data_IF_601128932399
#
_entry.id   IF_601128932399
#
_cell.length_a   1.000
_cell.length_b   1.000
_cell.length_c   1.000
_cell.angle_alpha   90.00
_cell.angle_beta   90.00
_cell.angle_gamma   90.00
#
_symmetry.space_group_name_H-M   'P 1'
#
loop_
_entity.id
_entity.type
_entity.pdbx_description
1 polymer ?
#
# COMPACT_ATOMS: atom_id res chain seq x y z
N UNK A 1 -3.84 43.54 7.99
CA UNK A 1 -3.32 42.76 8.04
C UNK A 1 -3.43 41.38 7.06
N UNK A 2 -2.81 41.17 6.37
CA UNK A 2 -3.11 40.21 5.55
C UNK A 2 -2.03 38.68 5.79
N UNK A 3 -3.20 37.60 6.67
CA UNK A 3 -2.54 36.51 6.77
C UNK A 3 -2.16 35.90 5.63
N UNK A 4 -1.55 35.86 4.87
CA UNK A 4 -1.03 34.59 4.01
C UNK A 4 -0.73 33.25 4.57
N UNK A 5 -1.54 32.31 4.23
CA UNK A 5 -1.12 30.77 4.60
C UNK A 5 0.26 30.80 4.44
N UNK A 6 1.25 30.57 5.14
CA UNK A 6 2.61 29.93 5.49
C UNK A 6 2.76 28.87 4.61
N UNK A 7 2.79 28.50 3.61
CA UNK A 7 3.13 27.49 2.56
C UNK A 7 4.44 26.47 3.10
N UNK A 8 4.30 25.28 3.65
CA UNK A 8 5.51 24.68 4.36
C UNK A 8 6.59 24.59 3.26
N UNK A 9 7.94 24.66 3.76
CA UNK A 9 9.39 25.10 3.02
C UNK A 9 9.31 23.54 1.92
N UNK A 10 9.67 23.75 1.10
CA UNK A 10 10.21 22.83 -0.19
C UNK A 10 10.43 21.60 0.16
N UNK A 11 9.08 20.47 -0.58
CA UNK A 11 9.54 19.24 -0.01
C UNK A 11 10.87 18.78 -0.39
N UNK A 12 11.09 17.65 -0.10
CA UNK A 12 12.52 17.04 -0.08
C UNK A 12 12.77 16.92 -1.51
N UNK A 13 14.45 17.44 -1.84
CA UNK A 13 14.20 17.36 -3.22
C UNK A 13 14.60 15.96 -3.79
N UNK A 14 14.92 15.34 -3.16
CA UNK A 14 15.15 13.77 -3.67
C UNK A 14 14.84 12.70 -2.74
N UNK A 15 13.44 12.31 -2.56
CA UNK A 15 13.35 10.93 -1.68
C UNK A 15 14.07 9.72 -2.00
N UNK A 16 14.38 9.40 -0.87
CA UNK A 16 15.26 7.91 -1.32
C UNK A 16 14.35 6.89 -1.90
N UNK A 17 14.96 6.42 -3.21
CA UNK A 17 14.34 5.98 -4.25
C UNK A 17 13.84 6.53 -5.31
N UNK A 18 13.75 8.13 -5.72
CA UNK A 18 13.24 8.60 -6.61
C UNK A 18 14.21 8.65 -7.67
N UNK A 19 15.65 8.01 -7.51
CA UNK A 19 17.01 7.76 -8.64
C UNK A 19 16.60 6.26 -9.61
N UNK A 20 15.96 5.56 -8.98
CA UNK A 20 15.53 3.97 -9.51
C UNK A 20 15.19 4.24 -10.74
N UNK A 21 14.20 4.89 -10.83
CA UNK A 21 13.39 5.51 -12.54
C UNK A 21 13.94 6.19 -13.03
N UNK A 22 14.04 6.31 -15.02
CA UNK A 22 13.82 7.14 -15.56
C UNK A 22 12.74 8.26 -16.01
N UNK A 23 12.62 9.52 -15.84
CA UNK A 23 11.67 10.08 -16.72
C UNK A 23 10.76 9.28 -17.55
N UNK A 24 11.02 8.08 -18.78
CA UNK A 24 9.92 7.92 -19.60
C UNK A 24 9.54 6.77 -19.14
N UNK A 25 10.57 6.21 -17.44
CA UNK A 25 9.44 4.96 -16.98
C UNK A 25 8.80 4.82 -16.07
N UNK A 26 8.39 6.86 -15.40
CA UNK A 26 7.58 7.47 -14.76
C UNK A 26 6.76 7.79 -15.69
N UNK A 27 6.82 8.41 -16.63
CA UNK A 27 5.71 8.51 -17.87
C UNK A 27 5.01 7.55 -18.40
N UNK A 28 5.75 6.26 -18.72
CA UNK A 28 4.88 5.11 -18.81
C UNK A 28 3.95 4.63 -17.42
N UNK A 29 4.42 4.34 -16.40
CA UNK A 29 3.60 4.79 -15.41
C UNK A 29 2.50 5.48 -15.37
N UNK A 30 2.82 6.43 -15.31
CA UNK A 30 1.42 7.61 -15.00
C UNK A 30 0.77 7.38 -16.45
N UNK A 31 1.01 7.19 -17.27
CA UNK A 31 0.17 7.11 -18.83
C UNK A 31 -1.19 5.69 -18.19
N UNK A 32 -0.48 4.42 -17.62
CA UNK A 32 -0.80 3.02 -17.72
C UNK A 32 -1.81 3.22 -16.41
N UNK A 33 -1.41 3.85 -15.69
CA UNK A 33 -2.29 4.14 -14.12
C UNK A 33 -3.20 5.13 -14.53
N UNK A 34 -3.54 6.17 -15.78
CA UNK A 34 -4.45 6.55 -16.13
C UNK A 34 -5.56 5.74 -17.06
N UNK A 35 -5.25 4.12 -17.09
CA UNK A 35 -6.00 3.64 -18.14
C UNK A 35 -7.29 3.19 -16.88
N UNK A 36 -8.53 2.71 -17.72
CA UNK A 36 -9.77 2.66 -16.84
C UNK A 36 -9.21 1.51 -15.93
N UNK A 37 -9.90 1.31 -14.75
CA UNK A 37 -9.83 1.23 -13.19
C UNK A 37 -11.42 0.72 -13.11
N UNK A 38 -11.96 -0.75 -12.63
CA UNK A 38 -13.09 -1.03 -12.47
C UNK A 38 -12.83 -1.81 -10.87
N UNK A 39 -14.14 -1.73 -9.58
CA UNK A 39 -14.66 -2.14 -9.12
C UNK A 39 -14.55 -3.72 -9.51
N UNK A 40 -14.19 -5.13 -8.97
CA UNK A 40 -14.79 -6.23 -9.39
C UNK A 40 -15.37 -6.84 -8.39
N UNK A 41 -15.06 -7.43 -7.30
CA UNK A 41 -15.64 -7.71 -6.24
C UNK A 41 -14.95 -7.22 -4.87
N UNK A 42 -15.62 -7.57 -3.57
CA UNK A 42 -15.18 -7.91 -2.69
C UNK A 42 -15.29 -9.62 -1.99
N UNK A 43 -13.78 -10.25 -1.89
CA UNK A 43 -13.95 -11.20 -1.69
C UNK A 43 -14.04 -11.50 0.19
N UNK A 44 -15.21 -12.68 -0.05
CA UNK A 44 -15.26 -13.01 1.93
C UNK A 44 -14.74 -14.26 2.34
N UNK A 45 -14.13 -15.07 1.43
CA UNK A 45 -13.73 -16.46 1.30
C UNK A 45 -13.20 -17.16 -0.15
N UNK A 46 -12.10 -17.85 -0.15
CA UNK A 46 -11.09 -17.94 -1.36
C UNK A 46 -11.57 -18.46 -2.24
N UNK A 47 -12.68 -19.34 -2.00
CA UNK A 47 -13.42 -20.18 -3.31
C UNK A 47 -14.05 -18.84 -4.75
N UNK A 48 -14.17 -17.64 -3.33
CA UNK A 48 -15.58 -16.40 -4.34
C UNK A 48 -14.01 -15.72 -4.93
N UNK A 49 -12.86 -15.57 -4.76
CA UNK A 49 -11.80 -14.82 -5.54
C UNK A 49 -11.72 -15.11 -6.97
N UNK A 50 -11.81 -13.64 -7.75
CA UNK A 50 -11.11 -14.22 -9.56
C UNK A 50 -9.89 -15.44 -9.84
N UNK A 51 -10.44 -15.47 -10.71
CA UNK A 51 -9.03 -16.59 -10.67
C UNK A 51 -7.83 -15.61 -11.19
N UNK A 52 -7.06 -16.97 -10.79
CA UNK A 52 -4.91 -16.12 -10.50
C UNK A 52 -5.19 -15.73 -11.62
N UNK A 53 -5.54 -15.51 -12.41
CA UNK A 53 -4.79 -15.39 -14.16
C UNK A 53 -4.18 -13.62 -14.21
N UNK A 54 -4.34 -12.65 -13.53
CA UNK A 54 -3.71 -11.44 -13.40
C UNK A 54 -2.50 -11.07 -12.44
N UNK A 55 -1.21 -10.69 -13.19
CA UNK A 55 -0.37 -10.55 -11.88
C UNK A 55 -1.28 -9.33 -10.40
N UNK A 56 -1.13 -9.54 -9.70
CA UNK A 56 -1.61 -9.25 -8.28
C UNK A 56 -0.45 -8.12 -7.71
N UNK A 57 -0.50 -6.97 -7.06
CA UNK A 57 -0.49 -6.60 -5.86
C UNK A 57 -0.94 -6.18 -4.73
N UNK A 58 -1.21 -6.23 -3.71
CA UNK A 58 -1.47 -6.28 -2.43
C UNK A 58 -1.37 -4.89 -1.32
N UNK A 59 -2.23 -4.25 -1.05
CA UNK A 59 -1.99 -3.48 0.52
C UNK A 59 -2.57 -3.57 1.22
N UNK A 60 -1.88 -3.61 2.42
CA UNK A 60 -2.17 -3.58 3.57
C UNK A 60 -1.95 -2.58 4.72
N UNK A 61 -2.11 -2.70 5.72
CA UNK A 61 -1.89 -1.61 6.50
C UNK A 61 -3.18 -1.74 8.14
N UNK A 62 -2.45 -0.76 8.80
CA UNK A 62 -3.40 -0.60 10.02
C UNK A 62 -4.49 0.10 9.52
N UNK A 63 -5.57 -0.10 9.87
CA UNK A 63 -7.52 0.88 10.36
C UNK A 63 -6.51 2.73 9.80
N UNK A 64 -7.44 3.40 9.00
CA UNK A 64 -6.78 4.80 8.87
C UNK A 64 -5.06 5.22 8.97
N UNK A 65 -4.37 4.01 8.33
CA UNK A 65 -3.06 4.13 7.93
C UNK A 65 -3.03 5.21 6.13
N UNK A 66 -4.22 5.39 5.40
CA UNK A 66 -4.42 6.18 4.81
C UNK A 66 -4.49 4.91 3.03
N UNK A 67 -4.90 3.66 3.13
CA UNK A 67 -4.74 3.01 2.17
C UNK A 67 -5.43 3.05 1.29
N UNK A 68 -6.54 3.46 1.56
CA UNK A 68 -7.71 3.78 0.44
C UNK A 68 -7.74 5.15 -0.36
N UNK A 69 -7.13 6.01 0.27
CA UNK A 69 -6.36 6.74 -0.20
C UNK A 69 -5.69 6.96 -1.50
N UNK A 70 -4.44 5.97 -0.84
CA UNK A 70 -3.22 5.70 -1.69
C UNK A 70 -4.08 4.96 -2.53
N UNK A 71 -4.86 4.11 -2.78
CA UNK A 71 -5.06 3.25 -3.93
C UNK A 71 -5.75 4.04 -4.85
N UNK A 72 -6.51 4.99 -4.24
CA UNK A 72 -7.37 6.00 -4.98
C UNK A 72 -6.38 7.26 -5.72
N UNK A 73 -5.13 7.90 -5.57
CA UNK A 73 -4.20 8.23 -5.67
C UNK A 73 -3.51 7.46 -6.48
N UNK A 74 -3.58 6.43 -6.57
CA UNK A 74 -1.94 5.73 -7.34
C UNK A 74 -3.39 5.91 -8.92
N UNK A 75 -5.09 5.78 -9.04
CA UNK A 75 -5.40 5.38 -10.02
C UNK A 75 -6.22 6.80 -10.24
N UNK A 76 -6.39 8.30 -9.78
CA UNK A 76 -6.31 9.18 -9.83
C UNK A 76 -8.40 9.04 -9.79
N UNK A 77 -8.17 8.22 -8.97
CA UNK A 77 -10.27 8.28 -8.45
C UNK A 77 -10.15 9.01 -7.52
N UNK A 78 -11.58 9.22 -7.15
CA UNK A 78 -11.86 9.78 -5.80
C UNK A 78 -12.55 8.83 -4.97
N UNK A 79 -13.65 7.80 -5.44
CA UNK A 79 -14.44 6.96 -4.61
C UNK A 79 -14.42 5.76 -4.55
N UNK A 80 -13.31 4.94 -5.37
CA UNK A 80 -13.00 3.85 -6.33
C UNK A 80 -12.79 2.46 -5.04
N UNK A 81 -12.01 3.16 -4.33
CA UNK A 81 -11.61 2.61 -2.72
C UNK A 81 -12.54 3.34 -1.70
N UNK A 82 -13.00 2.90 -1.33
CA UNK A 82 -14.03 3.31 -0.04
C UNK A 82 -13.36 2.96 1.27
N UNK A 83 -12.96 4.26 2.42
CA UNK A 83 -12.82 3.79 3.48
C UNK A 83 -13.92 3.17 4.52
N UNK A 84 -13.85 1.52 4.41
CA UNK A 84 -14.90 1.09 5.03
C UNK A 84 -14.53 1.29 6.70
N UNK A 85 -15.15 2.74 7.70
CA UNK A 85 -14.86 2.85 8.72
C UNK A 85 -15.79 2.70 9.83
N UNK A 86 -16.99 1.64 9.08
CA UNK A 86 -18.22 1.42 10.08
C UNK A 86 -17.98 0.34 10.44
N UNK A 87 -17.69 0.02 12.44
CA UNK A 87 -17.79 -0.88 12.68
C UNK A 87 -19.03 -1.92 12.51
N UNK A 88 -18.47 -3.26 12.53
CA UNK A 88 -19.63 -4.22 12.33
C UNK A 88 -19.60 -4.87 10.71
N UNK A 89 -19.44 -3.70 9.64
CA UNK A 89 -19.50 -4.32 8.18
C UNK A 89 -18.39 -5.74 7.97
N UNK A 90 -18.93 -6.42 7.28
CA UNK A 90 -17.83 -7.62 6.73
C UNK A 90 -16.94 -7.33 6.26
N UNK A 91 -15.54 -7.83 6.51
CA UNK A 91 -14.79 -6.80 5.53
C UNK A 91 -13.85 -8.36 4.76
N UNK A 92 -14.15 -7.34 3.47
CA UNK A 92 -13.67 -8.08 1.93
C UNK A 92 -12.04 -7.76 1.89
N UNK A 93 -11.87 -8.83 0.50
CA UNK A 93 -10.55 -8.19 0.50
C UNK A 93 -11.04 -8.00 -1.11
N UNK A 94 -10.61 -6.85 -1.34
CA UNK A 94 -11.68 -5.76 -2.57
C UNK A 94 -10.19 -6.13 -3.81
N UNK A 95 -10.87 -6.17 -5.01
CA UNK A 95 -10.16 -6.50 -6.05
C UNK A 95 -10.49 -5.16 -7.23
N UNK A 96 -9.09 -4.52 -7.47
CA UNK A 96 -9.82 -3.59 -8.24
C UNK A 96 -8.80 -4.31 -10.42
N UNK A 97 -9.49 -3.49 -11.00
CA UNK A 97 -8.57 -4.42 -12.70
C UNK A 97 -8.71 -3.20 -12.98
N UNK A 98 -7.09 -2.89 -13.25
CA UNK A 98 -6.41 -1.86 -13.76
C UNK A 98 -5.85 -2.08 -15.40
N UNK A 99 -6.54 -1.27 -16.11
CA UNK A 99 -5.75 -1.64 -17.55
C UNK A 99 -6.42 -3.16 -18.22
N UNK A 100 -7.23 -3.70 -17.48
CA UNK A 100 -7.37 -5.14 -17.92
C UNK A 100 -6.08 -6.16 -17.94
N UNK A 101 -5.02 -5.69 -17.01
CA UNK A 101 -3.52 -6.22 -17.26
C UNK A 101 -3.51 -6.66 -15.52
N UNK A 102 -3.61 -5.51 -14.80
CA UNK A 102 -3.11 -5.78 -13.02
C UNK A 102 -4.61 -6.15 -12.30
N UNK A 103 -4.43 -6.49 -11.22
CA UNK A 103 -5.40 -6.51 -10.21
C UNK A 103 -4.55 -5.59 -8.99
N UNK A 104 -4.69 -4.38 -8.58
CA UNK A 104 -4.68 -4.20 -7.23
C UNK A 104 -5.53 -4.66 -6.13
N UNK A 105 -5.08 -4.64 -5.46
CA UNK A 105 -5.85 -5.81 -4.11
C UNK A 105 -5.70 -4.95 -2.52
N UNK A 106 -7.21 -4.58 -2.31
CA UNK A 106 -7.31 -4.16 -0.96
C UNK A 106 -7.63 -5.08 0.19
N UNK A 107 -6.53 -5.16 0.70
CA UNK A 107 -6.30 -6.37 1.98
C UNK A 107 -7.30 -5.72 3.23
N UNK A 108 -8.10 -6.22 4.77
CA UNK A 108 -8.40 -5.82 5.49
C UNK A 108 -7.81 -5.02 6.11
N UNK A 109 -7.86 -3.60 6.92
CA UNK A 109 -7.09 -3.62 7.88
C UNK A 109 -6.55 -4.21 9.29
N UNK A 110 -5.90 -4.26 9.73
CA UNK A 110 -5.08 -4.59 10.58
C UNK A 110 -5.24 -4.10 12.06
N UNK A 111 -4.99 -4.21 13.10
CA UNK A 111 -5.02 -3.56 15.08
C UNK A 111 -6.68 -3.22 15.05
N UNK A 112 -7.32 -3.70 14.67
CA UNK A 112 -8.50 -3.07 15.43
C UNK A 112 -8.81 -3.63 16.53
N UNK A 113 -9.05 -2.68 17.14
CA UNK A 113 -9.51 -2.89 18.98
C UNK A 113 -11.28 -3.38 19.49
N UNK A 114 -11.58 -3.30 17.74
CA UNK A 114 -13.47 -3.06 18.43
C UNK A 114 -14.50 -4.08 17.66
N UNK A 115 -13.68 -4.95 17.15
CA UNK A 115 -13.91 -6.19 16.70
C UNK A 115 -14.42 -7.81 17.69
N UNK A 116 -15.26 -7.76 17.49
CA UNK A 116 -15.84 -9.78 17.80
C UNK A 116 -14.37 -10.36 17.48
N UNK A 117 -13.77 -11.80 18.45
CA UNK A 117 -12.53 -11.98 18.31
C UNK A 117 -12.85 -12.91 17.05
N UNK A 118 -13.96 -13.82 17.51
CA UNK A 118 -14.04 -14.62 16.07
C UNK A 118 -13.89 -14.14 14.63
N UNK A 119 -15.02 -12.92 14.79
CA UNK A 119 -14.82 -11.80 13.41
C UNK A 119 -13.61 -11.81 12.98
N UNK A 120 -12.35 -11.47 13.87
CA UNK A 120 -11.03 -10.56 13.78
C UNK A 120 -10.35 -12.03 12.77
N UNK A 121 -10.43 -13.24 13.73
CA UNK A 121 -9.93 -14.53 13.32
C UNK A 121 -10.40 -14.84 12.29
N UNK A 122 -11.30 -15.01 11.81
CA UNK A 122 -12.09 -15.56 10.38
C UNK A 122 -11.18 -14.07 8.85
N UNK A 123 -10.94 -13.12 9.75
CA UNK A 123 -10.18 -12.35 8.57
C UNK A 123 -8.93 -12.28 8.48
N UNK A 124 -8.34 -12.36 9.54
CA UNK A 124 -6.29 -12.82 9.76
C UNK A 124 -6.51 -14.03 8.77
N UNK A 125 -7.78 -15.31 9.32
CA UNK A 125 -7.27 -17.06 8.03
C UNK A 125 -7.64 -16.11 7.00
N UNK A 126 -8.50 -15.29 6.65
CA UNK A 126 -9.09 -14.98 4.69
C UNK A 126 -8.16 -14.05 4.89
N UNK A 127 -7.24 -13.44 5.08
CA UNK A 127 -5.58 -13.12 4.89
C UNK A 127 -4.63 -13.42 4.27
N UNK A 128 -4.40 -14.51 5.51
CA UNK A 128 -3.44 -15.13 5.76
C UNK A 128 -3.84 -16.24 4.52
N UNK A 129 -4.91 -16.75 3.98
CA UNK A 129 -4.70 -18.09 3.05
C UNK A 129 -4.81 -16.91 1.84
N UNK A 130 -5.35 -15.81 1.28
CA UNK A 130 -5.20 -14.80 0.62
C UNK A 130 -3.15 -14.94 -0.22
N UNK A 131 -2.43 -14.52 1.06
CA UNK A 131 -1.25 -14.21 1.30
C UNK A 131 -0.34 -15.92 0.64
N UNK A 132 -0.56 -16.86 1.35
CA UNK A 132 -0.44 -18.44 1.20
C UNK A 132 -0.62 -18.42 -0.35
N UNK A 133 -1.58 -18.45 -0.69
CA UNK A 133 -2.86 -19.23 -1.63
C UNK A 133 -2.76 -18.45 -3.20
N UNK A 134 -2.19 -17.53 -3.62
CA UNK A 134 -2.43 -16.83 -4.82
C UNK A 134 -1.07 -16.82 -5.13
N UNK A 135 -0.88 -17.31 -6.16
CA UNK A 135 0.54 -17.37 -7.15
C UNK A 135 0.91 -16.56 -8.26
N UNK A 136 0.04 -15.95 -8.24
CA UNK A 136 -0.08 -14.56 -8.76
C UNK A 136 0.37 -13.42 -8.19
N UNK A 137 0.29 -13.29 -7.05
CA UNK A 137 0.91 -12.16 -5.95
C UNK A 137 1.79 -11.89 -6.06
N UNK A 138 2.24 -10.65 -6.21
CA UNK A 138 3.98 -10.04 -6.61
C UNK A 138 4.48 -9.43 -5.47
N UNK A 139 3.29 -8.56 -5.33
CA UNK A 139 3.83 -7.85 -4.02
C UNK A 139 2.81 -7.61 -3.11
N UNK A 140 3.45 -7.10 -1.64
CA UNK A 140 2.31 -6.66 -0.54
C UNK A 140 3.09 -5.45 -0.52
N UNK A 141 2.47 -4.54 -0.69
CA UNK A 141 2.56 -3.08 0.24
C UNK A 141 1.91 -3.05 1.21
N UNK A 142 2.82 -2.71 2.14
CA UNK A 142 2.13 -2.62 4.03
C UNK A 142 2.79 -1.11 4.23
N UNK A 143 1.45 -0.55 4.88
CA UNK A 143 1.28 1.00 4.07
C UNK A 143 1.35 1.17 6.06
N UNK A 144 2.03 2.16 6.50
CA UNK A 144 2.87 3.09 7.90
C UNK A 144 2.47 4.07 7.59
N UNK A 145 1.94 4.62 8.72
CA UNK A 145 1.77 6.21 9.29
C UNK A 145 2.94 7.05 9.47
N UNK A 146 3.51 7.91 8.81
CA UNK A 146 4.80 8.12 8.58
C UNK A 146 4.82 8.80 9.78
N UNK A 147 4.18 9.70 10.84
CA UNK A 147 3.62 10.39 11.94
C UNK A 147 4.09 9.55 13.04
N UNK A 148 4.09 8.14 12.89
CA UNK A 148 4.13 7.16 13.93
C UNK A 148 5.03 6.24 13.79
N UNK A 149 5.84 6.15 12.48
CA UNK A 149 6.47 4.36 12.38
C UNK A 149 5.70 3.58 12.27
N UNK A 150 6.66 2.07 12.59
CA UNK A 150 6.36 1.23 12.67
C UNK A 150 5.99 1.17 14.31
N UNK A 151 4.71 -0.04 14.39
CA UNK A 151 4.54 -0.24 15.92
C UNK A 151 4.51 -1.74 15.80
N UNK A 152 3.83 -2.60 16.70
CA UNK A 152 4.03 -3.89 17.01
C UNK A 152 3.00 -4.54 16.49
N UNK A 153 1.97 -3.77 16.30
CA UNK A 153 0.90 -4.77 15.29
C UNK A 153 1.20 -4.26 13.66
N UNK A 154 2.06 -3.49 13.25
CA UNK A 154 2.63 -3.65 11.98
C UNK A 154 3.99 -4.88 11.87
N UNK A 155 4.73 -4.91 12.96
CA UNK A 155 5.67 -6.21 13.25
C UNK A 155 4.87 -7.52 12.99
N UNK A 156 4.15 -7.62 13.94
CA UNK A 156 2.99 -8.67 14.05
C UNK A 156 2.48 -8.93 12.44
N UNK A 157 2.10 -8.22 11.14
CA UNK A 157 1.86 -8.86 10.18
C UNK A 157 2.97 -8.69 9.29
N UNK A 158 4.02 -8.23 9.31
CA UNK A 158 5.67 -8.63 8.96
C UNK A 158 5.90 -10.11 9.15
N UNK A 159 5.74 -10.74 10.72
CA UNK A 159 6.23 -11.53 10.75
C UNK A 159 5.17 -12.81 9.84
N UNK A 160 3.97 -12.46 9.86
CA UNK A 160 3.32 -13.24 8.97
C UNK A 160 3.46 -13.66 7.03
N UNK A 161 3.97 -12.12 6.92
CA UNK A 161 4.37 -12.13 5.59
C UNK A 161 6.16 -12.83 5.04
N UNK A 162 6.89 -12.99 6.23
CA UNK A 162 7.85 -13.52 6.28
C UNK A 162 7.40 -15.10 6.40
N UNK A 163 6.94 -15.95 7.45
CA UNK A 163 6.20 -17.35 7.64
C UNK A 163 5.48 -17.43 6.36
N UNK A 164 4.73 -16.65 5.33
CA UNK A 164 4.18 -16.76 4.06
C UNK A 164 5.24 -16.64 2.70
N UNK A 165 6.54 -16.43 3.59
CA UNK A 165 7.45 -15.93 2.04
C UNK A 165 6.82 -15.01 1.16
N UNK A 166 6.03 -13.98 0.97
CA UNK A 166 5.41 -13.26 0.41
C UNK A 166 6.19 -11.97 0.10
N UNK A 167 7.02 -11.42 -0.67
CA UNK A 167 7.68 -10.57 -1.03
C UNK A 167 6.23 -8.99 -0.14
N UNK A 168 7.01 -8.41 0.31
CA UNK A 168 6.59 -6.78 0.61
C UNK A 168 7.84 -5.72 0.89
N UNK A 169 7.10 -4.52 0.68
CA UNK A 169 7.65 -2.88 0.71
C UNK A 169 7.04 -2.78 1.60
N UNK A 170 7.75 -2.08 2.57
CA UNK A 170 6.90 -0.77 3.42
C UNK A 170 7.02 0.42 2.32
N UNK A 171 5.76 1.30 2.58
CA UNK A 171 4.79 2.59 2.15
C UNK A 171 4.57 3.40 3.51
N UNK A 172 5.17 4.42 3.77
CA UNK A 172 5.37 5.56 4.44
C UNK A 172 3.88 6.53 3.64
N UNK A 173 3.04 6.50 4.74
CA UNK A 173 2.17 7.38 4.34
C UNK A 173 1.92 8.71 4.67
N UNK A 174 1.51 9.66 4.46
CA UNK A 174 1.30 10.73 4.99
C UNK A 174 2.59 11.86 5.14
N UNK A 175 3.83 11.21 4.62
CA UNK A 175 4.66 11.92 4.76
C UNK A 175 4.61 14.09 4.87
N UNK A 176 3.88 14.28 4.17
CA UNK A 176 3.54 15.25 4.42
C UNK A 176 2.98 16.37 5.64
N UNK A 177 2.45 15.52 6.43
CA UNK A 177 2.41 16.00 7.63
C UNK A 177 3.30 15.68 8.65
N UNK A 178 4.81 15.54 8.18
CA UNK A 178 5.75 15.94 9.24
C UNK A 178 6.61 16.13 8.35
N UNK A 179 8.02 17.04 9.14
CA UNK A 179 9.20 17.93 8.34
C UNK A 179 9.79 16.77 7.65
N UNK A 180 10.79 17.08 6.59
CA UNK A 180 11.66 16.57 5.07
C UNK A 180 12.24 15.47 6.02
N UNK A 181 13.11 16.31 6.66
CA UNK A 181 14.27 15.27 8.18
C UNK A 181 13.44 14.73 9.03
N UNK A 182 12.47 14.40 9.20
CA UNK A 182 11.72 13.39 10.42
C UNK A 182 11.22 12.29 9.06
N UNK A 183 11.04 12.87 7.85
CA UNK A 183 10.78 11.80 6.97
C UNK A 183 12.22 10.45 6.52
N UNK A 184 13.40 11.45 6.47
CA UNK A 184 14.54 11.15 6.11
C UNK A 184 14.66 9.60 7.66
N UNK A 185 14.61 10.30 8.75
CA UNK A 185 14.39 9.60 10.00
C UNK A 185 13.87 8.26 9.93
N UNK A 186 12.32 8.88 10.12
CA UNK A 186 11.38 7.08 9.94
C UNK A 186 11.94 5.98 8.78
N UNK A 187 12.56 6.64 7.41
CA UNK A 187 12.90 5.85 6.55
C UNK A 187 13.96 5.27 6.80
N UNK A 188 15.04 5.67 7.62
CA UNK A 188 16.15 5.44 7.97
C UNK A 188 15.86 3.82 9.06
N UNK A 189 14.79 4.37 10.06
CA UNK A 189 14.70 3.87 10.84
C UNK A 189 13.76 2.11 10.95
N UNK A 190 13.06 2.11 9.67
CA UNK A 190 11.97 1.58 8.89
C UNK A 190 13.14 0.60 8.51
N UNK A 191 14.01 1.17 7.50
CA UNK A 191 14.99 -0.24 6.76
C UNK A 191 15.63 -0.47 7.40
N UNK A 192 16.33 0.14 8.76
CA UNK A 192 17.00 -0.78 9.64
C UNK A 192 16.30 -1.58 10.53
N UNK A 193 14.86 -1.39 10.80
CA UNK A 193 13.88 -2.00 11.40
C UNK A 193 13.42 -3.71 10.28
N UNK A 194 13.59 -3.58 9.32
CA UNK A 194 13.39 -4.75 7.90
C UNK A 194 14.08 -5.50 7.39
N UNK A 195 15.56 -4.63 7.55
CA UNK A 195 17.22 -5.59 7.31
C UNK A 195 17.56 -7.03 7.76
N UNK A 196 16.60 -7.27 8.49
CA UNK A 196 17.23 -9.01 8.81
C UNK A 196 15.96 -9.44 8.20
N UNK A 197 14.56 -9.00 7.97
CA UNK A 197 14.05 -9.74 7.22
C UNK A 197 14.21 -10.47 5.81
N UNK A 198 14.42 -11.39 5.43
CA UNK A 198 14.55 -12.31 3.90
C UNK A 198 13.35 -11.91 3.06
N UNK A 199 12.25 -11.68 3.62
CA UNK A 199 10.92 -11.51 2.51
C UNK A 199 10.27 -9.91 2.17
N UNK A 200 11.46 -8.94 3.00
CA UNK A 200 11.20 -7.57 3.32
C UNK A 200 11.96 -6.85 1.38
N UNK A 201 11.42 -6.57 0.59
CA UNK A 201 12.18 -5.59 -0.35
C UNK A 201 13.02 -4.41 0.72
N UNK A 202 14.28 -4.61 -0.04
CA UNK A 202 14.97 -3.42 0.65
C UNK A 202 15.34 -1.85 0.45
N UNK A 203 14.07 -1.39 0.42
CA UNK A 203 13.19 -0.42 0.15
C UNK A 203 12.22 0.16 0.58
N UNK A 204 12.39 0.78 1.23
CA UNK A 204 11.31 2.05 2.06
C UNK A 204 10.69 3.38 1.22
N UNK A 205 9.84 3.41 0.48
CA UNK A 205 9.07 4.81 -0.14
C UNK A 205 7.97 5.39 0.92
N UNK A 206 8.31 6.52 1.14
CA UNK A 206 7.77 7.46 1.69
C UNK A 206 6.70 8.53 0.21
N UNK A 207 5.45 8.58 1.05
CA UNK A 207 4.34 9.01 -0.53
C UNK A 207 3.30 10.24 0.73
N UNK A 208 2.89 10.59 -0.10
CA UNK A 208 1.55 11.24 -0.06
C UNK A 208 0.49 11.31 -0.64
N UNK A 209 -0.72 11.15 -0.50
CA UNK A 209 -1.41 10.88 -1.82
C UNK A 209 -2.56 12.09 -1.75
N UNK A 210 -2.17 13.19 -0.62
CA UNK A 210 -2.83 14.56 -0.61
C UNK A 210 -1.59 15.14 -1.54
N UNK A 211 -0.18 15.22 -1.70
CA UNK A 211 0.86 16.26 -2.49
C UNK A 211 0.90 15.39 -3.65
N UNK A 212 0.81 14.39 -3.47
CA UNK A 212 1.26 12.98 -4.69
C UNK A 212 2.71 12.89 -4.61
N UNK A 213 3.82 12.96 -3.48
CA UNK A 213 5.21 12.89 -3.10
C UNK A 213 5.07 11.21 -3.36
N UNK A 214 6.12 10.65 -4.31
CA UNK A 214 6.21 9.62 -4.06
C UNK A 214 5.24 8.15 -4.93
N UNK A 215 4.13 9.22 -5.46
CA UNK A 215 3.35 8.70 -6.09
C UNK A 215 3.49 7.70 -7.65
N UNK A 216 4.42 9.41 -8.44
CA UNK A 216 5.13 8.43 -9.30
C UNK A 216 6.17 7.10 -9.09
N UNK A 217 6.80 6.82 -8.21
CA UNK A 217 7.54 6.22 -8.23
C UNK A 217 7.53 4.50 -7.81
N UNK A 218 5.98 4.72 -7.18
CA UNK A 218 5.09 3.78 -6.63
C UNK A 218 4.51 3.49 -7.34
N UNK A 219 4.22 4.08 -8.22
CA UNK A 219 3.09 3.68 -9.78
C UNK A 219 4.13 2.79 -10.96
N UNK A 220 5.69 3.22 -10.67
CA UNK A 220 6.33 2.76 -11.54
C UNK A 220 7.13 1.56 -11.16
N UNK A 221 7.07 1.41 -9.87
CA UNK A 221 7.54 0.28 -9.20
C UNK A 221 6.43 -1.11 -9.63
N UNK A 222 5.04 -0.43 -9.33
CA UNK A 222 4.24 -1.57 -9.82
C UNK A 222 3.83 -2.03 -11.07
N UNK A 223 4.08 -1.11 -12.18
CA UNK A 223 4.24 -1.16 -13.76
C UNK A 223 5.56 -2.49 -13.71
N UNK A 224 6.75 -1.93 -13.29
CA UNK A 224 7.83 -2.46 -13.46
C UNK A 224 7.78 -4.07 -13.06
N UNK A 225 7.29 -4.17 -11.94
CA UNK A 225 6.97 -5.84 -10.98
C UNK A 225 5.72 -6.58 -11.97
N UNK A 226 4.63 -6.11 -12.59
CA UNK A 226 3.26 -6.83 -13.03
C UNK A 226 3.50 -6.73 -14.37
N UNK A 227 4.46 -5.57 -15.40
CA UNK A 227 4.14 -5.46 -16.87
C UNK A 227 5.12 -5.99 -17.66
N UNK A 228 6.69 -5.74 -17.37
CA UNK A 228 7.93 -5.90 -17.51
C UNK A 228 8.94 -6.72 -17.08
N UNK A 229 8.12 -7.89 -16.35
CA UNK A 229 8.32 -9.24 -16.66
C UNK A 229 8.47 -10.24 -17.20
#
# INVERSE_FOLDING_TARGET
>A
MNDEPNLPAELPSVLPGAADFTDEQIETARVFFAQPVSFIMGAVRMDAMPAADLPEVAFAGRSNVGKSSLINGLVGQKYLARASNEPGRTREINFFLLAEKIRLVDLPGYGFARVSRSIADKFQDLGRAYLRGRPNLKRVYVLIDARHGLKKVDLEALDALDTAAVSYQIVLTKADKIKPHEVDKVVAETLKAISKRAAAFPRVLATSSEKGLGMPELRAEIVRLCIDE
#
